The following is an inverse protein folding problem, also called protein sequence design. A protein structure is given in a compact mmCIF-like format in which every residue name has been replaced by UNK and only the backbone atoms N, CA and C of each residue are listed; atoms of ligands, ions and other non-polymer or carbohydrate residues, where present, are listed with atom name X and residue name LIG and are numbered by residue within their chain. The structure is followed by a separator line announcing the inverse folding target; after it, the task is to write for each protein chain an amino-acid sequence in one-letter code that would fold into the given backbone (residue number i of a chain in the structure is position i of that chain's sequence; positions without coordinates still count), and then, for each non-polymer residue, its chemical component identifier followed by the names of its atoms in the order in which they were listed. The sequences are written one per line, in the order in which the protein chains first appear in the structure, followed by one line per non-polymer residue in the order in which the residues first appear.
data_IF_609536353304
#
_entry.id   IF_609536353304
#
_cell.length_a   1.000
_cell.length_b   1.000
_cell.length_c   1.000
_cell.angle_alpha   90.00
_cell.angle_beta   90.00
_cell.angle_gamma   90.00
#
_symmetry.space_group_name_H-M   'P 1'
#
loop_
_entity.id
_entity.type
_entity.pdbx_description
1 polymer ?
#
# COMPACT_ATOMS: atom_id res chain seq x y z
N UNK A 1 -63.93 -12.88 -2.59
CA UNK A 1 -62.10 -12.74 -2.95
C UNK A 1 -61.83 -12.90 -3.86
N UNK A 2 -61.86 -11.45 -4.74
CA UNK A 2 -60.55 -11.64 -5.94
C UNK A 2 -59.16 -12.10 -5.98
N UNK A 3 -58.49 -13.01 -6.23
CA UNK A 3 -57.25 -13.29 -5.96
C UNK A 3 -56.24 -11.99 -6.83
N UNK A 4 -55.94 -11.47 -6.38
CA UNK A 4 -54.57 -10.74 -7.42
C UNK A 4 -53.49 -11.23 -7.58
N UNK A 5 -53.54 -12.10 -8.34
CA UNK A 5 -51.78 -12.37 -8.89
C UNK A 5 -51.45 -11.06 -9.42
N UNK A 6 -49.70 -11.00 -8.61
CA UNK A 6 -49.28 -10.64 -9.09
C UNK A 6 -48.31 -10.47 -10.44
N UNK A 7 -48.60 -10.30 -11.47
CA UNK A 7 -47.82 -10.11 -12.66
C UNK A 7 -46.36 -10.28 -12.34
N UNK A 8 -45.67 -11.71 -12.68
CA UNK A 8 -44.50 -11.76 -12.26
C UNK A 8 -43.09 -10.70 -13.17
N UNK A 9 -42.66 -9.76 -13.14
CA UNK A 9 -41.61 -9.15 -13.91
C UNK A 9 -40.93 -10.02 -14.37
N UNK A 10 -40.70 -11.20 -13.97
CA UNK A 10 -39.58 -12.47 -14.76
C UNK A 10 -40.26 -13.12 -15.77
N UNK A 11 -39.92 -12.98 -17.23
CA UNK A 11 -39.88 -13.39 -18.45
C UNK A 11 -39.56 -14.94 -18.42
N UNK A 12 -40.21 -15.91 -18.94
CA UNK A 12 -39.22 -17.14 -19.22
C UNK A 12 -37.56 -17.07 -19.69
N UNK A 13 -36.90 -17.43 -19.37
CA UNK A 13 -35.20 -17.72 -20.13
C UNK A 13 -35.49 -18.01 -21.45
N UNK A 14 -35.19 -16.69 -22.23
CA UNK A 14 -34.54 -17.31 -23.65
C UNK A 14 -33.82 -18.40 -23.90
N UNK A 15 -34.24 -19.49 -24.75
CA UNK A 15 -32.73 -20.28 -25.22
C UNK A 15 -31.54 -20.16 -25.63
N UNK A 16 -30.69 -20.41 -24.75
CA UNK A 16 -29.01 -19.80 -25.15
C UNK A 16 -28.73 -20.49 -26.67
N UNK A 17 -27.79 -20.24 -27.05
CA UNK A 17 -27.32 -21.06 -28.36
C UNK A 17 -25.70 -20.54 -28.13
N UNK A 18 -24.41 -21.30 -28.21
CA UNK A 18 -23.38 -21.25 -27.68
C UNK A 18 -22.31 -21.26 -28.91
N UNK A 19 -21.84 -19.79 -29.51
CA UNK A 19 -20.93 -20.00 -30.61
C UNK A 19 -19.29 -19.56 -30.18
N UNK A 20 -18.44 -20.02 -30.46
CA UNK A 20 -16.75 -19.86 -30.59
C UNK A 20 -16.65 -19.23 -31.54
N UNK A 21 -17.04 -18.39 -32.10
CA UNK A 21 -16.56 -17.62 -33.49
C UNK A 21 -15.90 -15.95 -33.15
N UNK A 22 -16.31 -15.48 -31.80
CA UNK A 22 -15.99 -14.01 -31.33
C UNK A 22 -14.17 -14.06 -31.52
N UNK A 23 -13.51 -13.04 -32.08
CA UNK A 23 -11.89 -12.86 -32.19
C UNK A 23 -12.01 -11.19 -31.62
N UNK A 24 -10.67 -11.16 -30.76
CA UNK A 24 -10.34 -9.63 -30.53
C UNK A 24 -11.28 -9.57 -28.91
N UNK A 25 -11.82 -10.25 -28.21
CA UNK A 25 -12.07 -9.74 -27.20
C UNK A 25 -11.21 -10.03 -25.98
N UNK A 26 -11.01 -9.42 -25.10
CA UNK A 26 -10.82 -9.30 -23.77
C UNK A 26 -11.89 -8.66 -22.52
N UNK A 27 -11.78 -9.42 -21.73
CA UNK A 27 -12.23 -9.21 -20.32
C UNK A 27 -12.04 -7.59 -19.19
N UNK A 28 -10.83 -7.79 -19.77
CA UNK A 28 -9.67 -6.56 -19.24
C UNK A 28 -9.21 -5.43 -19.57
N UNK A 29 -10.13 -5.04 -20.76
CA UNK A 29 -9.54 -3.91 -21.12
C UNK A 29 -9.31 -2.70 -21.14
N UNK A 30 -9.62 -2.48 -19.17
CA UNK A 30 -9.02 -1.72 -18.64
C UNK A 30 -7.55 -1.47 -18.37
N UNK A 31 -6.97 -2.50 -18.27
CA UNK A 31 -5.05 -2.81 -18.35
C UNK A 31 -4.65 -1.57 -19.18
N UNK A 32 -5.26 -1.69 -20.24
CA UNK A 32 -4.88 -0.58 -21.33
C UNK A 32 -4.31 0.58 -21.35
N UNK A 33 -5.23 1.37 -20.21
CA UNK A 33 -4.46 2.47 -19.84
C UNK A 33 -3.38 2.15 -18.73
N UNK A 34 -3.46 1.69 -17.67
CA UNK A 34 -2.16 1.09 -16.79
C UNK A 34 -1.20 0.73 -17.72
N UNK A 35 -1.27 0.26 -19.04
CA UNK A 35 -0.01 -0.26 -19.75
C UNK A 35 0.83 0.90 -20.63
N UNK A 36 -0.05 1.87 -21.03
CA UNK A 36 0.43 3.18 -21.85
C UNK A 36 0.66 4.19 -20.80
N UNK A 37 0.03 4.11 -19.09
CA UNK A 37 0.65 5.12 -18.30
C UNK A 37 1.65 4.80 -18.04
N UNK A 38 1.93 3.65 -17.42
CA UNK A 38 3.55 2.98 -17.29
C UNK A 38 4.93 3.56 -18.26
N UNK A 39 4.40 2.75 -19.88
CA UNK A 39 5.20 3.38 -20.22
C UNK A 39 5.44 4.55 -20.64
N UNK A 40 4.34 5.62 -21.05
CA UNK A 40 4.63 6.88 -21.22
C UNK A 40 5.49 7.44 -19.22
N UNK A 41 5.61 7.18 -18.66
CA UNK A 41 6.24 7.40 -17.32
C UNK A 41 7.93 6.71 -17.98
N UNK A 42 7.83 5.93 -18.39
CA UNK A 42 9.30 5.37 -19.32
C UNK A 42 9.55 3.98 -18.85
N UNK A 43 8.70 3.96 -18.15
CA UNK A 43 9.13 2.39 -17.18
C UNK A 43 10.39 1.61 -17.60
N UNK A 44 9.73 1.16 -18.88
CA UNK A 44 11.68 0.46 -19.85
C UNK A 44 12.39 1.34 -19.83
N UNK A 45 12.79 2.48 -20.15
CA UNK A 45 14.09 3.09 -20.09
C UNK A 45 14.28 3.57 -18.68
N UNK A 46 13.83 3.51 -17.75
CA UNK A 46 14.27 3.63 -16.18
C UNK A 46 14.65 2.18 -15.66
N UNK A 47 13.97 1.27 -15.66
CA UNK A 47 14.66 -0.65 -16.07
C UNK A 47 15.86 -0.30 -16.37
N UNK A 48 16.13 0.01 -17.62
CA UNK A 48 17.42 -0.01 -18.50
C UNK A 48 18.37 0.74 -17.78
N UNK A 49 17.82 1.75 -16.87
CA UNK A 49 19.25 2.88 -16.54
C UNK A 49 19.84 2.50 -14.84
N UNK A 50 18.53 1.73 -14.66
CA UNK A 50 18.76 1.50 -12.85
C UNK A 50 18.76 -0.26 -12.63
N UNK A 51 18.77 -0.70 -13.74
CA UNK A 51 18.83 -2.11 -13.26
C UNK A 51 20.05 -3.28 -14.06
N UNK A 52 21.24 -3.46 -13.66
CA UNK A 52 21.87 -4.37 -13.84
C UNK A 52 21.92 -5.63 -14.04
N UNK A 53 21.38 -6.29 -15.04
CA UNK A 53 20.61 -7.93 -15.11
C UNK A 53 20.97 -8.15 -16.16
N UNK A 54 22.40 -8.86 -16.50
CA UNK A 54 22.79 -9.68 -17.91
C UNK A 54 21.98 -10.69 -18.12
N UNK A 55 21.24 -11.23 -19.21
CA UNK A 55 20.91 -12.11 -19.84
C UNK A 55 21.70 -12.60 -21.27
N UNK A 56 22.01 -13.82 -21.28
CA UNK A 56 23.04 -13.95 -22.55
C UNK A 56 21.90 -13.47 -24.13
N UNK A 57 23.01 -13.50 -25.30
CA UNK A 57 22.01 -12.64 -26.36
C UNK A 57 20.84 -13.55 -27.09
N UNK A 58 20.34 -15.14 -27.03
CA UNK A 58 19.79 -15.73 -26.79
C UNK A 58 18.43 -15.52 -26.12
N UNK A 59 18.43 -14.95 -25.20
CA UNK A 59 17.48 -14.84 -24.23
C UNK A 59 16.52 -13.94 -25.20
N UNK A 60 14.90 -14.54 -24.85
CA UNK A 60 13.71 -14.31 -25.58
C UNK A 60 13.34 -13.18 -24.92
N UNK A 61 13.70 -12.98 -23.48
CA UNK A 61 13.01 -12.18 -22.95
C UNK A 61 13.80 -11.59 -21.89
N UNK A 62 13.39 -10.25 -21.95
CA UNK A 62 13.80 -9.16 -20.83
C UNK A 62 13.94 -9.24 -19.60
N UNK A 63 14.94 -8.72 -18.55
CA UNK A 63 14.57 -8.97 -17.08
C UNK A 63 13.24 -7.55 -17.03
N UNK A 64 12.89 -6.77 -17.47
CA UNK A 64 11.82 -5.31 -17.46
C UNK A 64 11.04 -6.12 -18.17
N UNK A 65 10.69 -6.60 -19.09
CA UNK A 65 9.95 -7.54 -19.59
C UNK A 65 9.15 -8.52 -18.28
N UNK A 66 10.11 -9.01 -17.53
CA UNK A 66 9.50 -10.03 -16.49
C UNK A 66 9.35 -9.25 -15.31
N UNK A 67 9.33 -8.12 -15.04
CA UNK A 67 8.82 -7.32 -14.31
C UNK A 67 7.36 -6.46 -14.74
N UNK A 68 7.91 -6.20 -16.08
CA UNK A 68 6.48 -5.25 -16.77
C UNK A 68 4.86 -6.46 -16.32
N UNK A 69 5.56 -7.66 -16.72
CA UNK A 69 4.56 -8.44 -17.00
C UNK A 69 3.87 -8.73 -15.68
N UNK A 70 4.82 -8.95 -14.84
CA UNK A 70 4.18 -9.30 -13.19
C UNK A 70 3.52 -7.44 -12.58
N UNK A 71 3.83 -6.79 -12.98
CA UNK A 71 3.17 -5.40 -12.40
C UNK A 71 1.98 -5.82 -12.87
N UNK A 72 1.69 -5.72 -14.24
CA UNK A 72 0.69 -5.69 -14.66
C UNK A 72 -0.65 -6.72 -14.66
N UNK A 73 -0.46 -7.94 -14.31
CA UNK A 73 -0.65 -9.33 -14.02
C UNK A 73 -1.10 -8.91 -12.28
N UNK A 74 -0.02 -8.48 -11.58
CA UNK A 74 -0.63 -8.45 -10.49
C UNK A 74 -1.85 -7.26 -9.99
N UNK A 75 -1.82 -6.19 -11.30
CA UNK A 75 -2.59 -5.43 -11.08
C UNK A 75 -4.11 -5.73 -11.55
N UNK A 76 -4.01 -7.01 -12.57
CA UNK A 76 -4.87 -7.71 -13.11
C UNK A 76 -5.70 -8.45 -12.00
N UNK A 77 -5.15 -9.16 -10.82
CA UNK A 77 -5.45 -9.75 -9.91
C UNK A 77 -5.00 -10.95 -9.67
N UNK A 78 -3.39 -11.53 -10.39
CA UNK A 78 -2.89 -12.46 -10.40
C UNK A 78 -2.20 -12.75 -8.80
N UNK A 79 -2.51 -14.00 -8.53
CA UNK A 79 -1.69 -13.95 -7.18
C UNK A 79 -0.22 -14.91 -7.42
N UNK A 80 -0.31 -15.23 -7.95
CA UNK A 80 0.57 -16.62 -8.55
C UNK A 80 1.22 -15.99 -10.25
N UNK A 81 2.93 -16.52 -10.39
CA UNK A 81 3.63 -16.60 -11.79
C UNK A 81 2.50 -17.70 -12.74
N UNK A 82 1.85 -18.38 -11.88
CA UNK A 82 0.66 -18.76 -12.84
C UNK A 82 0.04 -18.21 -13.82
N UNK A 83 -0.87 -17.30 -12.70
CA UNK A 83 -2.25 -16.76 -12.70
C UNK A 83 -1.41 -15.52 -13.53
N UNK A 84 -0.38 -14.70 -13.38
CA UNK A 84 0.31 -13.93 -14.41
C UNK A 84 0.37 -14.06 -15.71
N UNK A 85 0.79 -15.30 -15.90
CA UNK A 85 1.06 -15.58 -17.12
C UNK A 85 -0.50 -16.35 -17.76
N UNK A 86 -1.49 -16.53 -17.02
CA UNK A 86 -2.76 -16.99 -17.19
C UNK A 86 -3.45 -15.32 -17.79
N UNK A 87 -3.45 -14.42 -17.15
CA UNK A 87 -3.58 -13.18 -17.68
C UNK A 87 -2.84 -12.73 -18.78
N UNK A 88 -1.94 -13.14 -19.04
CA UNK A 88 -1.38 -12.43 -20.78
C UNK A 88 -1.58 -13.16 -21.32
N UNK A 89 -2.12 -14.95 -21.18
CA UNK A 89 -2.80 -15.41 -22.64
C UNK A 89 -3.75 -14.80 -23.49
N UNK A 90 -4.52 -13.26 -22.82
CA UNK A 90 -5.74 -12.63 -23.28
C UNK A 90 -4.48 -11.93 -24.40
N UNK A 91 -4.75 -12.20 -25.81
CA UNK A 91 -4.19 -11.76 -27.00
C UNK A 91 -4.22 -10.56 -27.05
N UNK A 92 -5.42 -9.92 -26.71
CA UNK A 92 -5.40 -8.60 -27.21
C UNK A 92 -4.64 -7.63 -25.72
N UNK A 93 -4.21 -8.26 -25.20
CA UNK A 93 -3.15 -7.64 -24.07
C UNK A 93 -1.82 -7.97 -24.47
N UNK A 94 -1.30 -8.55 -25.21
CA UNK A 94 -0.21 -9.08 -25.67
C UNK A 94 -0.05 -8.49 -27.14
N UNK A 95 -1.00 -7.78 -28.11
CA UNK A 95 -1.35 -7.08 -29.16
C UNK A 95 -0.77 -5.40 -28.64
N UNK A 96 -1.54 -5.39 -27.50
CA UNK A 96 -1.69 -4.03 -26.98
C UNK A 96 0.09 -3.75 -26.77
N UNK A 97 0.41 -4.48 -25.72
CA UNK A 97 2.51 -4.47 -25.55
C UNK A 97 3.04 -4.99 -26.33
N UNK A 98 2.93 -5.04 -28.03
CA UNK A 98 3.31 -5.48 -29.01
C UNK A 98 4.23 -7.07 -29.05
N UNK A 99 3.88 -7.58 -27.77
CA UNK A 99 4.06 -9.31 -27.58
C UNK A 99 3.30 -10.21 -28.42
N UNK A 100 4.76 -10.99 -29.41
CA UNK A 100 4.63 -12.21 -29.83
C UNK A 100 4.16 -13.56 -29.24
N UNK A 101 4.39 -13.66 -27.97
CA UNK A 101 4.94 -14.39 -26.90
C UNK A 101 4.99 -14.09 -25.50
N UNK A 102 4.64 -14.73 -24.43
CA UNK A 102 5.01 -14.70 -23.28
C UNK A 102 5.92 -15.85 -22.95
N UNK A 103 6.64 -15.47 -22.02
CA UNK A 103 6.97 -16.54 -21.24
C UNK A 103 6.25 -17.54 -20.02
N UNK A 104 6.09 -19.05 -19.84
CA UNK A 104 5.28 -19.65 -19.17
C UNK A 104 6.11 -19.59 -17.69
N UNK A 105 5.28 -19.97 -16.50
CA UNK A 105 5.48 -19.75 -15.47
C UNK A 105 6.85 -19.99 -14.86
N UNK A 106 7.22 -21.19 -15.05
CA UNK A 106 8.75 -21.65 -14.83
C UNK A 106 9.75 -20.84 -15.16
N UNK A 107 9.74 -20.44 -16.85
CA UNK A 107 10.24 -19.24 -17.18
C UNK A 107 11.01 -18.25 -16.29
N UNK A 108 9.38 -17.68 -16.41
CA UNK A 108 9.16 -16.56 -15.21
C UNK A 108 9.80 -16.78 -14.00
N UNK A 109 9.61 -17.87 -13.55
CA UNK A 109 10.06 -18.23 -12.33
C UNK A 109 11.79 -18.14 -12.28
N UNK A 110 12.48 -19.04 -13.34
CA UNK A 110 14.04 -18.85 -13.96
C UNK A 110 14.25 -17.39 -13.52
N UNK A 111 13.93 -16.67 -14.11
CA UNK A 111 14.30 -15.08 -14.24
C UNK A 111 14.11 -14.70 -13.52
N UNK A 112 13.43 -14.81 -12.39
CA UNK A 112 13.47 -14.07 -11.28
C UNK A 112 14.68 -14.56 -9.80
N UNK A 113 14.60 -15.75 -10.04
CA UNK A 113 15.50 -16.77 -9.22
C UNK A 113 17.31 -16.54 -9.40
N UNK A 114 16.89 -15.94 -10.99
CA UNK A 114 18.75 -15.62 -11.23
C UNK A 114 19.18 -13.80 -10.67
N UNK A 115 17.71 -13.46 -10.41
CA UNK A 115 18.11 -11.75 -9.40
C UNK A 115 18.20 -11.72 -8.22
N UNK A 116 19.49 -11.31 -7.80
CA UNK A 116 20.25 -10.72 -6.38
C UNK A 116 19.51 -9.90 -5.31
N UNK A 117 19.91 -9.68 -4.46
CA UNK A 117 19.55 -8.80 -3.28
C UNK A 117 19.78 -7.25 -4.11
N UNK A 118 20.80 -7.24 -4.87
CA UNK A 118 21.48 -6.18 -5.95
C UNK A 118 20.24 -5.24 -6.68
N UNK A 119 19.52 -6.12 -7.20
CA UNK A 119 18.61 -6.22 -8.44
C UNK A 119 17.22 -5.88 -7.48
N UNK A 120 17.11 -6.30 -6.64
CA UNK A 120 15.87 -5.72 -5.30
C UNK A 120 16.27 -4.17 -5.00
N UNK A 121 16.97 -3.85 -4.78
CA UNK A 121 17.61 -2.27 -4.18
C UNK A 121 17.17 -1.86 -5.80
N UNK A 122 17.71 -2.06 -6.77
CA UNK A 122 18.00 -1.20 -8.18
C UNK A 122 15.79 -1.51 -8.71
N UNK A 123 15.26 -1.93 -8.39
CA UNK A 123 14.20 -2.29 -8.27
C UNK A 123 13.31 -1.02 -7.40
N UNK A 124 13.93 -0.48 -6.40
CA UNK A 124 13.05 0.06 -5.46
C UNK A 124 13.66 1.51 -6.09
N UNK A 125 14.61 1.59 -6.81
CA UNK A 125 15.10 2.99 -7.16
C UNK A 125 14.44 2.93 -9.03
N UNK A 126 14.46 2.26 -8.92
CA UNK A 126 13.24 2.18 -10.48
C UNK A 126 11.43 3.06 -10.02
N UNK A 127 11.39 2.58 -8.58
CA UNK A 127 9.84 2.96 -8.09
C UNK A 127 10.22 4.30 -7.90
N UNK A 128 11.05 4.17 -7.26
CA UNK A 128 11.28 5.94 -6.48
C UNK A 128 11.37 6.82 -7.76
N UNK A 129 12.23 6.75 -9.01
CA UNK A 129 12.30 7.25 -10.11
C UNK A 129 10.75 7.62 -10.83
N UNK A 130 10.04 6.77 -10.87
CA UNK A 130 8.87 6.58 -11.28
C UNK A 130 8.14 7.39 -10.69
N UNK A 131 8.24 7.09 -8.93
CA UNK A 131 7.35 8.54 -8.37
C UNK A 131 7.55 9.53 -8.34
N UNK A 132 8.88 10.24 -8.50
CA UNK A 132 9.67 11.33 -8.68
C UNK A 132 8.74 12.21 -10.05
N UNK A 133 8.43 11.26 -11.22
CA UNK A 133 8.13 11.55 -12.60
C UNK A 133 6.38 12.00 -12.30
N UNK A 134 5.77 11.15 -11.57
CA UNK A 134 4.43 11.26 -11.11
C UNK A 134 4.39 12.69 -10.16
N UNK A 135 4.98 12.87 -9.40
CA UNK A 135 4.94 13.67 -8.36
C UNK A 135 5.10 14.77 -9.02
N UNK A 136 6.47 15.35 -9.96
CA UNK A 136 6.46 16.51 -11.50
C UNK A 136 5.15 16.55 -11.86
N UNK A 137 4.78 15.73 -12.28
CA UNK A 137 3.28 16.14 -12.73
C UNK A 137 2.05 16.57 -12.07
N UNK A 138 2.20 16.03 -10.83
CA UNK A 138 0.63 16.00 -10.25
C UNK A 138 0.91 17.66 -9.43
N UNK A 139 2.18 18.01 -9.15
CA UNK A 139 2.25 19.45 -8.72
C UNK A 139 1.96 20.51 -10.14
N UNK A 140 2.43 19.84 -10.94
CA UNK A 140 1.92 21.00 -12.51
C UNK A 140 0.84 21.11 -12.34
N UNK A 141 0.07 19.86 -12.24
CA UNK A 141 -1.97 20.01 -12.69
C UNK A 141 -1.87 20.53 -11.28
N UNK A 142 -1.61 20.46 -9.94
CA UNK A 142 -2.25 21.49 -8.74
C UNK A 142 -2.82 19.53 -7.95
N UNK A 143 -2.81 18.36 -8.38
CA UNK A 143 -3.33 17.70 -7.95
C UNK A 143 -2.14 17.30 -6.72
N UNK A 144 -1.23 17.67 -6.04
CA UNK A 144 -0.34 17.72 -5.14
C UNK A 144 0.39 18.86 -4.24
N UNK A 145 -0.16 19.71 -3.82
CA UNK A 145 0.25 21.06 -3.22
C UNK A 145 1.91 20.83 -2.65
N UNK A 146 2.22 21.75 -3.25
CA UNK A 146 4.11 21.97 -2.74
C UNK A 146 3.93 22.10 -1.30
N UNK A 147 3.06 22.38 -0.65
CA UNK A 147 2.94 22.38 1.23
C UNK A 147 3.24 21.18 1.47
N UNK A 148 3.16 20.35 1.02
CA UNK A 148 3.26 18.63 1.23
C UNK A 148 4.95 17.72 0.91
N UNK A 149 5.32 18.89 0.50
CA UNK A 149 6.68 18.93 0.76
C UNK A 149 7.61 19.26 1.40
N UNK A 150 6.71 20.39 2.46
CA UNK A 150 7.52 20.26 3.81
C UNK A 150 7.36 20.10 4.57
N UNK A 151 6.25 19.11 4.65
CA UNK A 151 6.22 18.74 5.93
C UNK A 151 5.07 17.21 5.35
N UNK A 152 5.16 16.19 5.59
CA UNK A 152 4.42 15.16 4.87
C UNK A 152 4.79 13.75 6.26
N UNK A 153 2.91 13.54 6.45
CA UNK A 153 3.28 12.34 7.42
C UNK A 153 3.35 10.97 7.12
N UNK A 154 3.89 10.16 7.08
CA UNK A 154 4.82 8.51 7.17
C UNK A 154 4.14 7.98 8.13
N UNK A 155 3.25 6.93 7.54
CA UNK A 155 2.81 5.34 8.78
C UNK A 155 3.59 4.93 8.36
N UNK A 156 4.73 4.02 9.27
CA UNK A 156 5.30 2.90 9.15
C UNK A 156 4.75 2.19 10.06
N UNK A 157 4.73 1.07 9.47
CA UNK A 157 4.17 -0.20 9.82
C UNK A 157 4.87 -1.53 9.56
N UNK A 158 4.78 -3.01 10.37
CA UNK A 158 4.80 -4.03 9.95
C UNK A 158 3.55 -4.98 10.09
N UNK A 159 3.97 -6.15 8.98
CA UNK A 159 2.92 -7.13 8.70
C UNK A 159 3.46 -8.11 8.55
N UNK A 160 2.61 -8.98 9.36
CA UNK A 160 3.45 -10.93 8.81
C UNK A 160 2.48 -11.72 7.82
N UNK A 161 3.52 -12.43 7.06
CA UNK A 161 3.27 -12.53 5.76
C UNK A 161 3.53 -14.51 6.41
N UNK A 162 2.36 -15.29 6.69
CA UNK A 162 2.81 -16.60 7.20
C UNK A 162 2.89 -17.49 5.75
N UNK A 163 3.69 -18.27 5.75
CA UNK A 163 4.44 -19.23 4.41
C UNK A 163 4.04 -20.62 4.97
N UNK A 164 3.87 -21.83 4.13
CA UNK A 164 4.20 -22.82 3.85
C UNK A 164 4.99 -23.66 3.30
N UNK A 165 5.88 -24.29 4.37
CA UNK A 165 7.13 -24.69 3.73
C UNK A 165 7.98 -23.98 4.05
N UNK A 166 9.18 -24.43 3.51
CA UNK A 166 10.67 -24.17 3.65
C UNK A 166 11.05 -23.16 2.57
N UNK A 167 11.22 -22.13 2.79
CA UNK A 167 11.38 -20.78 2.28
C UNK A 167 12.66 -20.12 2.46
N UNK A 168 13.43 -19.62 1.82
CA UNK A 168 14.79 -18.65 1.99
C UNK A 168 14.39 -17.65 2.62
N UNK A 169 14.95 -17.24 4.02
CA UNK A 169 14.60 -16.10 4.91
C UNK A 169 13.24 -16.37 5.87
N UNK A 170 12.43 -16.86 5.38
CA UNK A 170 11.32 -17.45 6.66
C UNK A 170 11.74 -18.02 7.70
N UNK A 171 11.20 -17.36 8.73
CA UNK A 171 11.33 -18.19 9.85
C UNK A 171 9.98 -17.83 11.07
N UNK A 172 10.49 -18.62 12.19
CA UNK A 172 9.51 -18.32 13.14
C UNK A 172 9.76 -16.98 13.57
N UNK A 173 8.65 -16.67 13.96
CA UNK A 173 8.56 -14.83 15.03
C UNK A 173 7.35 -14.64 15.26
N UNK A 174 7.01 -13.42 16.11
CA UNK A 174 5.73 -13.11 16.46
C UNK A 174 4.81 -13.34 15.13
N UNK A 175 3.46 -14.43 15.16
CA UNK A 175 2.58 -14.43 14.16
C UNK A 175 1.19 -14.37 15.17
N UNK A 176 0.79 -13.28 14.60
CA UNK A 176 -0.44 -13.38 15.45
C UNK A 176 -1.85 -14.40 14.81
N UNK A 177 -1.58 -14.78 13.68
CA UNK A 177 -2.33 -15.54 13.04
C UNK A 177 -2.56 -16.88 12.86
N UNK A 178 -1.21 -17.75 13.04
CA UNK A 178 -0.51 -18.75 13.18
C UNK A 178 0.32 -18.67 13.68
N UNK A 179 0.43 -19.27 15.40
CA UNK A 179 1.74 -19.26 16.09
C UNK A 179 2.62 -20.44 15.60
N UNK A 180 4.23 -20.14 15.82
CA UNK A 180 4.96 -21.03 15.70
C UNK A 180 5.07 -21.26 14.02
N UNK A 181 4.20 -20.63 13.00
CA UNK A 181 4.25 -20.79 11.77
C UNK A 181 5.63 -20.06 11.15
N UNK A 182 6.18 -20.89 10.27
CA UNK A 182 7.24 -20.05 9.56
C UNK A 182 6.60 -18.54 8.65
N UNK A 183 7.24 -16.94 8.56
CA UNK A 183 6.51 -16.18 7.95
C UNK A 183 7.83 -15.27 7.73
N UNK A 184 7.31 -14.36 6.71
CA UNK A 184 8.08 -12.99 6.67
C UNK A 184 7.67 -11.84 7.17
N UNK A 185 8.37 -11.13 7.47
CA UNK A 185 7.68 -9.85 8.22
C UNK A 185 7.98 -8.45 7.41
N UNK A 186 7.11 -8.37 6.64
CA UNK A 186 7.45 -7.19 5.73
C UNK A 186 7.28 -5.83 6.54
N UNK A 187 7.50 -4.82 6.12
CA UNK A 187 7.67 -2.96 6.69
C UNK A 187 7.37 -2.79 5.68
N UNK A 188 6.86 -1.72 5.59
CA UNK A 188 5.79 -0.45 4.54
C UNK A 188 5.96 0.64 5.59
N UNK A 189 6.49 1.78 4.48
CA UNK A 189 6.30 3.06 5.00
C UNK A 189 4.99 3.65 4.11
N UNK A 190 3.96 4.46 4.54
CA UNK A 190 3.14 4.95 3.17
C UNK A 190 3.01 6.69 3.32
N UNK A 191 2.69 7.14 2.50
CA UNK A 191 2.54 8.74 2.55
C UNK A 191 1.29 8.62 2.59
N UNK A 192 0.80 9.22 4.20
CA UNK A 192 -0.57 9.92 4.45
C UNK A 192 -1.39 11.06 3.24
N UNK A 193 -0.64 11.56 2.60
CA UNK A 193 -1.44 12.10 1.10
C UNK A 193 -1.40 11.59 0.64
N UNK A 194 -0.73 10.36 -0.27
CA UNK A 194 -1.23 9.91 -1.84
C UNK A 194 -0.98 8.50 -1.59
N UNK A 195 -1.15 8.26 -0.30
CA UNK A 195 -1.39 6.35 -0.21
C UNK A 195 -0.47 5.80 -0.93
N UNK A 196 0.65 6.29 -1.18
CA UNK A 196 1.21 5.89 -1.85
C UNK A 196 2.30 4.83 -0.76
N UNK A 197 3.24 3.58 -1.17
CA UNK A 197 4.65 3.39 -0.79
C UNK A 197 5.45 3.94 -0.97
N UNK A 198 5.67 4.79 -0.13
CA UNK A 198 7.32 5.05 -0.22
C UNK A 198 8.73 4.61 -0.10
N UNK A 199 8.56 3.41 0.80
CA UNK A 199 9.68 2.75 0.72
C UNK A 199 8.77 1.30 1.25
N UNK A 200 9.49 0.03 1.38
CA UNK A 200 9.18 -1.07 1.41
C UNK A 200 10.32 -2.35 1.81
N UNK A 201 10.39 -2.88 2.84
CA UNK A 201 11.75 -4.11 2.83
C UNK A 201 10.74 -5.67 3.12
N UNK A 202 10.83 -6.72 2.76
CA UNK A 202 10.92 -7.78 2.66
C UNK A 202 11.67 -8.72 3.71
N UNK A 203 11.52 -8.66 5.47
CA UNK A 203 12.06 -9.11 6.42
C UNK A 203 12.35 -10.74 6.73
N UNK A 204 12.98 -11.16 7.74
CA UNK A 204 12.92 -12.53 8.26
C UNK A 204 11.81 -12.63 8.91
N UNK A 205 11.13 -13.70 9.07
CA UNK A 205 9.87 -13.49 10.01
C UNK A 205 10.42 -13.58 11.56
N UNK A 206 11.29 -13.64 11.71
CA UNK A 206 11.96 -13.35 13.22
C UNK A 206 12.81 -12.09 13.54
N UNK A 207 12.41 -11.24 12.74
CA UNK A 207 12.89 -9.65 12.93
C UNK A 207 11.63 -8.95 13.64
N UNK A 208 12.08 -8.08 14.85
CA UNK A 208 11.24 -7.64 15.52
C UNK A 208 10.89 -6.07 14.52
N UNK A 209 9.72 -5.82 15.04
CA UNK A 209 9.16 -4.41 14.67
C UNK A 209 10.35 -3.20 14.05
N UNK A 210 11.02 -3.05 15.01
CA UNK A 210 11.84 -1.93 15.13
C UNK A 210 13.17 -2.20 14.70
N UNK A 211 13.86 -3.29 14.49
CA UNK A 211 15.20 -4.19 13.70
C UNK A 211 15.02 -3.45 12.43
N UNK A 212 16.40 -2.30 12.37
CA UNK A 212 16.82 -1.74 11.56
C UNK A 212 15.55 -0.64 10.77
N UNK A 213 15.40 -0.02 11.53
CA UNK A 213 13.98 0.96 11.58
C UNK A 213 14.64 2.40 11.12
N UNK A 214 16.48 2.59 11.64
CA UNK A 214 17.32 3.70 11.45
C UNK A 214 17.24 3.68 9.74
N UNK A 215 17.70 2.26 9.49
CA UNK A 215 18.44 2.18 8.12
C UNK A 215 17.55 2.24 7.17
N UNK A 216 16.17 1.96 7.10
CA UNK A 216 15.50 1.81 6.45
C UNK A 216 14.74 3.20 6.16
N UNK A 217 14.54 4.23 7.75
CA UNK A 217 14.43 5.27 7.26
C UNK A 217 15.19 6.69 6.76
N UNK A 218 16.98 5.94 6.34
CA UNK A 218 17.41 6.52 6.32
C UNK A 218 17.84 6.33 4.32
N UNK A 219 17.32 5.29 4.23
CA UNK A 219 17.26 4.71 2.54
C UNK A 219 15.83 5.25 2.09
N UNK A 220 14.91 5.54 2.92
CA UNK A 220 13.41 6.03 2.66
C UNK A 220 13.97 7.89 2.24
N UNK A 221 14.37 8.29 3.32
CA UNK A 221 14.71 9.66 2.88
C UNK A 221 15.82 10.19 2.03
N UNK A 222 16.43 9.30 2.00
CA UNK A 222 17.68 9.86 0.67
C UNK A 222 17.03 9.91 -0.68
N UNK A 223 15.64 9.04 -0.76
CA UNK A 223 14.98 8.90 -2.34
C UNK A 223 13.49 9.88 -2.34
N UNK A 224 13.39 10.77 -1.14
CA UNK A 224 12.75 12.25 -0.60
C UNK A 224 13.62 13.54 -1.46
N UNK A 225 12.56 14.09 -2.17
CA UNK A 225 13.05 15.30 -2.19
C UNK A 225 13.63 16.21 -1.06
N UNK A 226 14.96 16.94 -1.00
CA UNK A 226 15.87 16.90 0.31
C UNK A 226 15.10 18.78 1.19
N UNK A 227 14.20 19.34 0.37
CA UNK A 227 13.53 20.06 1.00
C UNK A 227 12.27 19.67 1.99
N UNK A 228 12.30 18.13 1.65
CA UNK A 228 10.51 17.45 2.54
C UNK A 228 10.80 16.81 3.76
N UNK A 229 10.17 17.73 4.79
CA UNK A 229 10.38 17.40 6.14
C UNK A 229 9.27 15.98 6.28
N UNK A 230 9.73 15.42 6.58
CA UNK A 230 9.25 13.62 7.68
C UNK A 230 8.42 14.22 8.60
N UNK A 231 7.33 13.54 8.76
CA UNK A 231 6.49 13.38 10.35
C UNK A 231 6.05 11.98 10.14
N UNK A 232 7.08 11.08 11.18
CA UNK A 232 7.29 9.43 11.50
C UNK A 232 5.92 9.21 12.43
N UNK A 233 4.81 8.27 12.20
CA UNK A 233 3.91 7.70 13.12
C UNK A 233 3.79 6.36 12.60
N UNK A 234 4.22 5.91 13.50
CA UNK A 234 4.24 4.25 14.34
C UNK A 234 3.24 4.11 15.44
N UNK A 235 3.45 2.64 15.43
CA UNK A 235 2.78 2.03 16.86
C UNK A 235 3.62 2.31 17.62
N UNK A 236 3.24 1.12 19.20
CA UNK A 236 4.15 1.22 19.92
C UNK A 236 5.57 0.18 19.55
N UNK A 237 5.82 -0.29 18.55
CA UNK A 237 6.54 -1.44 18.37
C UNK A 237 8.11 -0.44 17.87
N UNK A 238 8.11 0.81 17.73
CA UNK A 238 8.37 1.84 16.99
C UNK A 238 9.16 2.75 17.94
N UNK A 239 8.68 2.49 19.41
CA UNK A 239 8.91 3.53 20.47
C UNK A 239 10.13 3.17 21.33
N UNK A 240 11.51 3.56 20.12
CA UNK A 240 12.80 3.34 20.74
C UNK A 240 13.41 4.74 20.03
N UNK A 241 14.55 4.41 21.16
CA UNK A 241 15.46 6.00 21.36
C UNK A 241 16.48 6.41 20.23
N UNK A 242 17.11 5.29 20.10
CA UNK A 242 17.33 5.31 18.27
C UNK A 242 16.87 6.11 17.34
N UNK A 243 15.76 5.55 16.99
CA UNK A 243 14.87 6.49 16.11
C UNK A 243 14.38 7.83 16.44
N UNK A 244 14.23 7.77 17.59
CA UNK A 244 13.60 8.96 17.79
C UNK A 244 15.25 10.18 17.99
N UNK A 245 16.93 9.82 18.62
CA UNK A 245 17.01 10.31 17.66
C UNK A 245 17.93 10.44 16.62
N UNK A 246 17.35 9.78 15.77
CA UNK A 246 17.67 9.79 14.31
C UNK A 246 17.14 10.94 13.65
N UNK A 247 15.74 11.00 14.16
CA UNK A 247 14.80 11.61 13.80
C UNK A 247 15.07 13.15 14.25
N UNK A 248 15.28 13.53 15.36
CA UNK A 248 15.81 14.47 15.78
C UNK A 248 17.10 15.40 15.35
N UNK A 249 17.47 14.78 15.27
CA UNK A 249 19.36 14.85 14.37
C UNK A 249 18.72 15.41 12.93
N UNK A 250 18.26 14.79 12.09
CA UNK A 250 17.98 14.98 10.85
C UNK A 250 17.01 16.06 10.53
N UNK A 251 16.06 16.88 11.34
CA UNK A 251 15.05 17.74 11.64
C UNK A 251 13.67 17.40 11.20
N UNK A 252 13.29 15.84 11.17
CA UNK A 252 12.36 15.21 11.14
C UNK A 252 11.22 15.40 12.47
N UNK A 253 10.15 14.68 12.58
CA UNK A 253 9.12 15.03 13.25
C UNK A 253 8.24 13.76 13.84
N UNK A 254 7.88 13.14 14.54
CA UNK A 254 7.87 12.09 15.06
C UNK A 254 6.37 11.90 15.63
N UNK A 255 5.70 11.33 15.41
CA UNK A 255 4.18 10.57 16.66
C UNK A 255 4.27 8.93 17.01
N UNK A 256 4.38 8.79 17.90
CA UNK A 256 4.65 7.24 18.17
C UNK A 256 4.07 7.07 19.37
N UNK A 257 3.36 5.76 19.72
CA UNK A 257 2.18 5.31 20.80
C UNK A 257 3.70 5.13 21.44
N UNK A 258 3.29 5.62 23.30
CA UNK A 258 3.88 4.91 24.08
C UNK A 258 4.03 3.42 24.30
N UNK A 259 5.28 2.60 24.64
CA UNK A 259 4.94 1.45 25.72
C UNK A 259 6.15 1.57 26.36
N UNK A 260 6.04 1.54 28.02
CA UNK A 260 6.73 1.44 28.78
C UNK A 260 5.46 0.71 29.87
N UNK A 261 6.84 0.20 30.67
CA UNK A 261 6.74 -0.20 31.73
C UNK A 261 6.90 0.44 32.96
N UNK A 262 5.14 0.20 33.47
CA UNK A 262 4.82 1.41 34.70
C UNK A 262 4.13 2.59 34.32
N UNK A 263 3.45 2.94 33.00
CA UNK A 263 2.76 4.20 32.17
C UNK A 263 1.94 4.47 33.12
N UNK A 264 1.05 3.59 33.42
CA UNK A 264 -0.42 3.88 34.20
C UNK A 264 0.30 4.65 35.68
N UNK A 265 1.37 3.95 36.50
CA UNK A 265 1.49 4.98 37.19
C UNK A 265 1.95 6.37 37.21
N UNK A 266 2.86 6.21 35.88
CA UNK A 266 3.20 7.88 35.55
C UNK A 266 2.01 8.65 35.01
N UNK A 267 1.45 7.96 34.65
CA UNK A 267 0.33 8.98 34.35
C UNK A 267 -0.92 9.75 35.26
N UNK A 268 -0.98 8.85 35.92
CA UNK A 268 -1.65 8.92 38.02
C UNK A 268 -1.05 9.87 38.21
N UNK A 269 0.35 10.31 38.01
CA UNK A 269 1.02 11.73 38.69
C UNK A 269 0.95 12.64 38.44
N UNK A 270 0.53 12.47 36.94
CA UNK A 270 0.13 14.02 35.96
C UNK A 270 -1.30 14.76 36.25
N UNK A 271 -0.98 15.86 35.89
CA UNK A 271 -2.21 16.97 36.41
C UNK A 271 -2.99 17.05 34.74
N UNK A 272 -4.27 16.70 35.14
CA UNK A 272 -4.72 16.15 34.22
C UNK A 272 -5.96 17.82 34.29
N UNK A 273 -6.12 18.01 32.85
CA UNK A 273 -6.93 18.83 32.25
C UNK A 273 -8.52 18.38 31.62
N UNK A 274 -9.80 19.32 31.80
CA UNK A 274 -10.71 18.76 31.14
C UNK A 274 -10.76 19.18 29.40
N UNK A 275 -10.76 18.23 28.53
CA UNK A 275 -10.63 18.81 27.34
C UNK A 275 -12.60 19.40 27.03
N UNK A 276 -12.29 20.63 26.53
CA UNK A 276 -13.50 21.67 25.64
C UNK A 276 -14.38 20.58 25.27
N UNK A 277 -15.59 20.87 25.13
CA UNK A 277 -16.52 20.70 24.73
C UNK A 277 -16.31 18.74 23.69
N UNK A 278 -15.51 18.26 25.06
CA UNK A 278 -15.46 16.76 24.61
C UNK A 278 -15.88 16.19 26.44
N UNK A 279 -16.86 15.63 26.89
CA UNK A 279 -17.56 15.51 28.15
C UNK A 279 -16.34 14.07 28.20
N UNK A 280 -16.19 13.65 29.78
CA UNK A 280 -15.52 12.60 30.04
C UNK A 280 -13.63 12.50 29.02
N UNK A 281 -13.21 13.71 28.59
CA UNK A 281 -12.30 13.73 28.42
C UNK A 281 -11.46 14.49 28.77
N UNK A 282 -10.04 13.96 29.02
CA UNK A 282 -9.32 14.70 29.68
C UNK A 282 -7.91 14.70 29.01
N UNK A 283 -6.94 15.64 29.02
CA UNK A 283 -5.59 15.71 28.36
C UNK A 283 -4.53 16.40 29.93
N UNK A 284 -3.24 16.19 29.43
CA UNK A 284 -2.13 16.03 29.97
C UNK A 284 -0.93 16.25 28.86
N UNK A 285 0.32 16.98 29.28
CA UNK A 285 1.22 17.00 28.72
C UNK A 285 2.38 16.85 29.87
N UNK A 286 3.73 16.51 29.84
CA UNK A 286 4.28 16.35 30.44
C UNK A 286 6.54 15.64 29.70
N UNK A 287 7.73 15.93 30.36
CA UNK A 287 8.53 15.87 29.70
C UNK A 287 9.16 14.33 30.36
N UNK A 288 9.66 13.15 29.96
CA UNK A 288 10.12 12.19 30.20
C UNK A 288 11.50 11.70 29.51
N UNK A 289 12.05 11.21 30.55
CA UNK A 289 13.43 10.55 30.24
C UNK A 289 13.43 8.89 30.44
N UNK A 290 12.92 8.10 29.47
CA UNK A 290 13.31 7.00 29.40
C UNK A 290 14.98 6.59 29.89
N UNK A 291 15.21 5.33 30.25
CA UNK A 291 16.44 4.91 31.22
C UNK A 291 17.57 4.98 29.85
N UNK A 292 17.31 4.05 29.16
CA UNK A 292 18.20 4.55 27.82
C UNK A 292 17.78 5.40 26.85
N UNK A 293 17.81 6.72 26.93
CA UNK A 293 17.52 7.95 26.03
C UNK A 293 18.25 8.68 26.09
N UNK A 294 19.24 9.49 25.42
CA UNK A 294 20.03 10.09 25.12
C UNK A 294 19.74 11.25 25.74
N UNK A 295 17.94 11.78 25.92
CA UNK A 295 17.42 13.13 26.50
C UNK A 295 16.15 13.17 26.89
N UNK A 296 15.59 13.86 27.59
CA UNK A 296 14.02 14.19 27.77
C UNK A 296 13.44 14.44 26.57
N UNK A 297 12.20 13.85 26.43
CA UNK A 297 11.40 14.11 25.40
C UNK A 297 10.05 14.19 26.01
N UNK A 298 8.85 14.98 24.89
CA UNK A 298 7.59 15.64 25.05
C UNK A 298 6.99 14.17 25.00
N UNK A 299 5.96 14.23 25.87
CA UNK A 299 5.00 12.98 26.33
C UNK A 299 3.49 13.97 26.26
N UNK A 300 2.69 13.72 25.10
CA UNK A 300 1.18 13.98 25.53
C UNK A 300 0.08 12.86 25.89
N UNK A 301 -0.55 13.34 26.85
CA UNK A 301 -1.66 11.55 26.71
C UNK A 301 -2.93 12.52 26.72
N UNK A 302 -3.99 11.77 26.67
CA UNK A 302 -5.27 11.54 26.78
C UNK A 302 -5.94 10.63 27.87
N UNK A 303 -7.03 10.82 28.58
CA UNK A 303 -7.72 9.53 28.50
C UNK A 303 -9.22 9.61 29.22
N UNK A 304 -9.64 8.84 28.85
CA UNK A 304 -11.30 8.56 28.68
C UNK A 304 -12.10 8.06 29.99
N UNK A 305 -12.98 8.71 30.15
CA UNK A 305 -13.87 8.12 31.71
C UNK A 305 -14.71 6.97 31.33
N UNK A 306 -14.18 5.37 31.98
CA UNK A 306 -15.14 4.07 31.22
C UNK A 306 -16.61 4.11 31.71
N UNK A 307 -17.48 4.06 30.84
CA UNK A 307 -18.80 3.92 31.27
C UNK A 307 -18.64 2.57 32.22
N UNK A 308 -19.19 3.26 33.63
CA UNK A 308 -18.79 1.94 34.44
C UNK A 308 -20.35 1.14 34.09
N UNK A 309 -20.00 -0.17 33.67
CA UNK A 309 -20.91 -1.29 33.91
C UNK A 309 -21.65 -1.71 35.15
N UNK A 310 -21.86 -0.66 36.25
CA UNK A 310 -22.36 -1.27 37.45
C UNK A 310 -24.18 -0.51 37.52
N UNK A 311 -24.59 -2.04 37.66
CA UNK A 311 -26.20 -2.16 37.08
C UNK A 311 -27.24 -1.35 38.59
N UNK A 312 -26.18 -0.72 39.46
CA UNK A 312 -27.11 0.27 40.41
C UNK A 312 -25.95 1.56 40.68
N UNK A 313 -27.03 2.78 40.47
CA UNK A 313 -26.25 4.53 40.96
C UNK A 313 -25.62 4.49 41.92
N UNK A 314 -26.06 3.47 43.18
CA UNK A 314 -25.23 3.69 44.77
C UNK A 314 -23.90 2.93 44.70
N UNK A 315 -23.50 1.75 43.63
CA UNK A 315 -22.56 1.45 43.72
C UNK A 315 -21.42 1.96 42.99
N UNK A 316 -22.12 2.91 41.95
CA UNK A 316 -21.35 4.09 41.34
C UNK A 316 -20.34 5.08 42.24
N UNK A 317 -20.95 5.56 43.55
CA UNK A 317 -20.46 6.42 43.81
C UNK A 317 -18.79 6.09 44.65
N UNK A 318 -19.59 4.88 45.32
CA UNK A 318 -17.82 4.24 45.26
C UNK A 318 -16.46 3.92 44.79
N UNK A 319 -17.07 4.07 43.58
CA UNK A 319 -15.53 3.37 42.58
C UNK A 319 -15.13 4.28 42.27
N UNK A 320 -13.47 3.78 42.39
CA UNK A 320 -12.42 5.03 41.68
C UNK A 320 -12.88 4.84 40.14
N UNK A 321 -12.60 6.13 39.48
CA UNK A 321 -13.00 6.19 37.79
C UNK A 321 -12.16 5.64 37.46
N UNK A 322 -12.19 4.62 36.36
CA UNK A 322 -12.09 4.10 35.74
C UNK A 322 -11.70 4.47 34.12
N UNK A 323 -10.38 5.02 34.00
CA UNK A 323 -9.90 5.39 32.66
C UNK A 323 -9.20 4.86 31.63
N UNK A 324 -9.29 4.57 30.57
CA UNK A 324 -8.77 3.90 29.54
C UNK A 324 -7.68 5.35 28.50
N UNK A 325 -5.94 4.87 28.96
CA UNK A 325 -5.10 6.18 28.64
C UNK A 325 -4.82 6.00 27.50
N UNK A 326 -4.06 7.00 26.42
CA UNK A 326 -3.81 6.89 25.42
C UNK A 326 -2.61 8.12 25.70
N UNK A 327 -0.91 7.62 25.25
CA UNK A 327 0.08 8.36 25.57
C UNK A 327 0.56 8.02 24.28
N UNK A 328 1.57 9.02 24.17
CA UNK A 328 2.05 9.13 22.81
C UNK A 328 3.29 10.64 22.96
N UNK A 329 4.54 9.88 22.50
CA UNK A 329 5.62 10.74 22.21
C UNK A 329 5.90 11.33 20.96
N UNK A 330 5.99 12.69 21.18
CA UNK A 330 6.19 14.14 19.99
C UNK A 330 7.21 15.24 20.01
N UNK A 331 7.62 15.18 19.06
CA UNK A 331 8.19 16.50 18.37
C UNK A 331 7.32 17.38 17.85
N UNK A 332 6.25 17.52 17.67
CA UNK A 332 4.79 17.83 16.68
C UNK A 332 4.75 19.04 17.69
N UNK A 333 4.23 20.53 17.77
CA UNK A 333 3.81 21.42 18.08
C UNK A 333 1.96 21.30 18.43
N UNK A 334 1.83 20.06 18.76
CA UNK A 334 -0.17 19.69 18.91
C UNK A 334 -0.64 19.77 19.59
N UNK A 335 -1.68 20.07 20.61
CA UNK A 335 -2.24 19.71 21.34
C UNK A 335 -1.88 18.23 21.77
N UNK A 336 -2.34 17.69 23.26
CA UNK A 336 -2.56 16.34 23.60
C UNK A 336 -4.17 15.63 22.69
N UNK A 337 -4.49 16.54 23.03
CA UNK A 337 -6.27 16.33 21.82
C UNK A 337 -5.77 16.15 20.72
N UNK A 338 -5.18 17.06 19.86
CA UNK A 338 -5.32 17.11 18.61
C UNK A 338 -4.13 15.61 18.24
N UNK A 339 -2.59 15.57 19.08
CA UNK A 339 -1.74 14.09 18.75
C UNK A 339 -3.17 13.00 18.50
N UNK A 340 -3.90 13.05 20.07
CA UNK A 340 -4.61 11.80 19.82
C UNK A 340 -5.35 11.63 18.44
N UNK A 341 -6.09 12.81 18.38
CA UNK A 341 -6.81 12.67 16.72
C UNK A 341 -5.49 12.37 15.86
N UNK A 342 -4.90 13.15 15.29
CA UNK A 342 -3.75 13.12 14.11
C UNK A 342 -3.54 11.80 14.28
N UNK A 343 -2.90 10.60 15.57
CA UNK A 343 -2.54 9.43 15.56
C UNK A 343 -3.77 8.52 15.37
N UNK A 344 -4.86 8.79 15.62
CA UNK A 344 -6.09 8.20 15.20
C UNK A 344 -6.53 7.82 13.36
N UNK A 345 -5.68 8.84 12.69
CA UNK A 345 -5.52 8.75 11.10
C UNK A 345 -5.08 7.84 11.02
N UNK A 346 -3.99 7.37 11.98
CA UNK A 346 -3.44 5.94 11.24
C UNK A 346 -3.78 4.90 11.04
N UNK A 347 -5.17 4.84 11.73
CA UNK A 347 -5.96 3.35 11.32
C UNK A 347 -6.36 3.21 9.85
N UNK A 348 -6.24 4.57 9.16
CA UNK A 348 -6.48 4.50 7.62
C UNK A 348 -5.14 3.48 6.86
N UNK A 349 -4.05 3.75 7.61
CA UNK A 349 -2.83 3.29 6.94
C UNK A 349 -2.91 1.14 7.08
N UNK A 350 -3.45 1.23 7.95
CA UNK A 350 -4.07 -0.58 8.28
C UNK A 350 -4.85 -0.88 6.94
N UNK A 351 -6.29 -0.05 6.63
CA UNK A 351 -6.87 -0.26 5.12
C UNK A 351 -5.37 -0.70 4.19
N UNK A 352 -4.63 0.46 3.91
CA UNK A 352 -3.95 0.63 2.70
C UNK A 352 -2.76 -0.36 2.83
N UNK A 353 -2.66 -0.81 4.07
CA UNK A 353 -1.58 -2.15 4.22
C UNK A 353 -2.61 -3.42 3.35
N UNK A 354 -4.01 -3.69 4.31
CA UNK A 354 -4.65 -4.52 3.88
C UNK A 354 -4.46 -4.44 1.90
N UNK A 355 -5.00 -3.69 1.72
CA UNK A 355 -5.45 -3.35 0.16
C UNK A 355 -3.86 -3.90 -0.83
N UNK A 356 -2.27 -3.29 -0.52
CA UNK A 356 -1.35 -3.83 -0.55
C UNK A 356 -1.15 -5.09 -0.70
N UNK A 357 -1.39 -6.24 0.69
CA UNK A 357 -1.28 -7.35 1.15
C UNK A 357 -2.20 -8.31 0.95
N UNK A 358 -3.48 -7.66 0.54
CA UNK A 358 -4.53 -9.17 0.30
C UNK A 358 -4.90 -8.72 -1.58
N UNK A 359 -5.05 -7.40 -1.67
CA UNK A 359 -5.67 -6.58 -3.11
C UNK A 359 -4.79 -7.11 -4.24
N UNK A 360 -2.91 -6.12 -3.70
CA UNK A 360 -1.93 -6.64 -4.78
C UNK A 360 -1.26 -7.54 -4.82
N UNK A 361 -1.37 -8.67 -4.01
CA UNK A 361 -0.34 -9.50 -4.19
C UNK A 361 0.60 -9.85 -3.07
N UNK A 362 0.75 -8.64 -2.16
CA UNK A 362 1.97 -8.69 -1.36
C UNK A 362 2.01 -9.68 -0.44
N UNK A 363 0.94 -10.58 -0.09
CA UNK A 363 1.18 -11.40 0.52
C UNK A 363 0.98 -13.15 -0.08
N UNK A 364 1.07 -12.89 -1.30
CA UNK A 364 0.52 -14.36 -2.36
C UNK A 364 1.57 -14.65 -2.86
N UNK A 365 2.48 -14.01 -3.69
CA UNK A 365 3.48 -14.56 -4.50
C UNK A 365 4.56 -15.08 -3.71
N UNK A 366 5.34 -16.43 -3.97
CA UNK A 366 6.07 -16.89 -3.01
C UNK A 366 7.13 -18.06 -4.07
N UNK A 367 8.75 -17.38 -3.86
CA UNK A 367 9.54 -18.11 -4.40
C UNK A 367 10.54 -18.91 -3.32
N UNK A 368 10.66 -20.01 -3.84
CA UNK A 368 12.11 -20.47 -3.05
C UNK A 368 12.92 -19.55 -2.23
N UNK A 369 13.90 -18.97 -3.03
CA UNK A 369 14.66 -17.95 -3.19
C UNK A 369 14.55 -16.55 -2.40
N UNK A 370 14.91 -16.25 -1.37
CA UNK A 370 14.61 -14.83 -0.76
C UNK A 370 14.31 -13.58 -1.76
N UNK A 371 15.69 -13.36 -2.51
CA UNK A 371 16.24 -12.19 -3.39
C UNK A 371 14.98 -12.48 -4.46
N UNK A 372 14.70 -13.28 -4.87
CA UNK A 372 13.20 -13.85 -5.71
C UNK A 372 12.33 -13.48 -5.39
N UNK A 373 11.95 -13.82 -4.55
CA UNK A 373 10.73 -13.33 -3.38
C UNK A 373 10.84 -11.98 -2.87
N UNK A 374 11.17 -11.45 -2.56
CA UNK A 374 11.68 -10.14 -2.55
C UNK A 374 11.59 -8.73 -3.31
N UNK A 375 12.13 -10.07 -4.70
CA UNK A 375 12.02 -9.24 -6.52
C UNK A 375 10.16 -8.70 -6.18
N UNK A 376 9.73 -9.90 -5.98
CA UNK A 376 8.16 -10.13 -6.50
C UNK A 376 7.87 -9.29 -5.47
N UNK A 377 8.04 -8.82 -4.35
CA UNK A 377 7.50 -8.40 -3.35
C UNK A 377 7.24 -6.90 -4.13
N UNK A 378 8.66 -6.46 -4.24
CA UNK A 378 8.81 -5.33 -5.00
C UNK A 378 7.95 -4.35 -6.32
N UNK A 379 7.53 -6.02 -7.01
CA UNK A 379 6.81 -5.65 -8.51
C UNK A 379 5.22 -5.62 -7.70
N UNK A 380 4.80 -5.99 -6.55
CA UNK A 380 3.54 -5.66 -6.11
C UNK A 380 3.46 -4.31 -5.20
N UNK A 381 4.65 -3.88 -4.92
CA UNK A 381 4.84 -2.52 -4.25
C UNK A 381 4.43 -1.34 -5.35
N UNK A 382 5.09 -1.69 -6.50
CA UNK A 382 4.94 -1.08 -7.72
C UNK A 382 3.65 -0.88 -8.64
N UNK A 383 2.88 -2.33 -8.14
CA UNK A 383 1.80 -2.23 -8.99
C UNK A 383 0.87 -1.66 -7.94
N UNK A 384 0.81 -2.06 -6.70
CA UNK A 384 0.41 -1.06 -5.36
C UNK A 384 0.32 0.53 -5.97
N UNK A 385 1.71 1.09 -5.86
CA UNK A 385 1.76 2.44 -6.50
C UNK A 385 1.22 2.46 -8.03
N UNK A 386 1.63 2.32 -8.85
CA UNK A 386 0.64 2.50 -10.06
C UNK A 386 -0.66 3.24 -9.99
N UNK A 387 -1.30 2.18 -9.45
CA UNK A 387 -2.69 1.91 -8.99
C UNK A 387 -3.31 3.35 -8.46
N UNK A 388 -2.67 3.51 -7.34
CA UNK A 388 -2.39 5.32 -6.27
C UNK A 388 -1.93 6.47 -7.20
N UNK A 389 -1.03 6.20 -8.25
CA UNK A 389 -0.28 7.24 -8.90
C UNK A 389 -1.46 7.84 -9.84
N UNK A 390 -2.43 6.70 -10.81
CA UNK A 390 -3.53 6.90 -11.32
C UNK A 390 -4.25 7.38 -10.86
N UNK A 391 -4.68 7.04 -9.60
CA UNK A 391 -5.78 7.56 -8.65
C UNK A 391 -5.41 9.49 -8.49
N UNK A 392 -4.41 9.61 -7.83
CA UNK A 392 -3.47 10.41 -7.68
C UNK A 392 -3.70 11.69 -8.87
N UNK A 393 -3.14 11.57 -9.98
CA UNK A 393 -3.11 12.39 -11.53
C UNK A 393 -4.71 11.99 -11.84
N UNK A 394 -5.68 11.98 -11.69
CA UNK A 394 -7.35 11.80 -12.14
C UNK A 394 -8.02 12.67 -11.50
N UNK A 395 -8.05 13.11 -12.37
CA UNK A 395 -9.41 14.61 -12.16
C UNK A 395 -10.48 13.98 -11.63
N UNK A 396 -11.12 12.89 -11.60
CA UNK A 396 -12.23 12.12 -10.71
C UNK A 396 -11.83 11.61 -9.17
N UNK A 397 -12.79 12.56 -8.26
CA UNK A 397 -12.47 12.36 -6.59
C UNK A 397 -12.94 11.39 -6.57
N UNK A 398 -14.06 10.29 -7.12
CA UNK A 398 -13.90 9.04 -6.74
C UNK A 398 -12.91 7.72 -6.53
N UNK A 399 -12.07 8.02 -7.74
CA UNK A 399 -10.75 7.26 -7.73
C UNK A 399 -9.93 7.87 -6.65
N UNK A 400 -9.76 8.61 -6.31
CA UNK A 400 -8.84 9.03 -5.16
C UNK A 400 -9.20 8.43 -4.03
N UNK A 401 -10.75 7.76 -4.03
CA UNK A 401 -10.94 7.41 -2.87
C UNK A 401 -11.27 5.30 -2.49
N UNK A 402 -11.31 5.06 -3.85
CA UNK A 402 -11.83 3.98 -4.54
C UNK A 402 -10.65 2.63 -3.84
N UNK A 403 -10.83 1.70 -3.41
CA UNK A 403 -9.86 0.74 -3.37
C UNK A 403 -9.68 -0.17 -4.68
N UNK A 404 -8.23 -0.66 -4.24
CA UNK A 404 -7.93 -1.14 -5.35
C UNK A 404 -8.48 -2.51 -5.95
N UNK A 405 -9.45 -3.20 -5.53
CA UNK A 405 -10.82 -4.37 -5.22
C UNK A 405 -12.00 -3.70 -6.57
N UNK A 406 -12.43 -2.47 -5.87
CA UNK A 406 -13.15 -1.32 -6.51
C UNK A 406 -12.66 -1.22 -8.24
N UNK A 407 -11.38 -0.41 -7.69
CA UNK A 407 -10.77 -0.15 -9.35
C UNK A 407 -10.56 -1.42 -10.02
N UNK A 408 -10.59 -2.56 -9.69
CA UNK A 408 -10.33 -3.92 -10.80
C UNK A 408 -11.83 -4.04 -10.96
N UNK A 409 -12.74 -4.54 -10.17
CA UNK A 409 -13.83 -5.15 -10.53
C UNK A 409 -14.44 -3.71 -11.77
N UNK A 410 -15.11 -2.50 -11.38
CA UNK A 410 -15.17 -1.60 -11.79
C UNK A 410 -14.59 -1.10 -13.55
N UNK A 411 -13.27 -1.02 -13.48
CA UNK A 411 -13.14 -0.36 -14.50
C UNK A 411 -11.69 -1.53 -15.15
N UNK A 412 -11.02 -1.66 -14.56
CA UNK A 412 -9.96 -3.30 -15.38
C UNK A 412 -10.93 -3.83 -15.74
N UNK A 413 -11.71 -4.56 -15.02
CA UNK A 413 -12.38 -5.74 -15.99
C UNK A 413 -13.76 -5.41 -16.72
N UNK A 414 -13.30 -4.43 -17.19
CA UNK A 414 -14.24 -4.32 -18.48
C UNK A 414 -13.88 -5.00 -19.90
N UNK A 415 -15.00 -5.27 -20.47
CA UNK A 415 -15.00 -5.78 -21.53
C UNK A 415 -14.89 -4.91 -22.58
N UNK A 416 -13.88 -5.74 -23.75
CA UNK A 416 -13.67 -4.78 -24.97
C UNK A 416 -13.38 -6.13 -26.49
N UNK A 417 -13.29 -4.89 -27.21
CA UNK A 417 -12.85 -5.98 -28.48
C UNK A 417 -11.79 -5.02 -29.59
N UNK A 418 -10.91 -5.78 -29.36
CA UNK A 418 -9.74 -4.79 -30.47
C UNK A 418 -9.97 -5.13 -31.60
N UNK A 419 -9.82 -4.37 -32.48
CA UNK A 419 -9.98 -4.31 -33.96
C UNK A 419 -8.48 -4.25 -34.66
N UNK A 420 -8.33 -4.61 -35.46
CA UNK A 420 -6.71 -4.52 -36.10
C UNK A 420 -7.53 -3.89 -37.69
N UNK A 421 -6.41 -2.72 -38.51
CA UNK A 421 -7.00 -2.30 -39.43
C UNK A 421 -5.64 -1.37 -39.57
N UNK A 422 -5.28 -1.18 -41.07
CA UNK A 422 -4.40 -0.03 -41.25
C UNK A 422 -3.19 0.59 -40.73
N UNK A 423 -2.65 -0.53 -39.82
CA UNK A 423 -1.27 0.48 -39.13
C UNK A 423 -2.13 0.74 -37.70
N UNK A 424 -3.04 0.58 -37.52
CA UNK A 424 -4.28 1.01 -36.07
C UNK A 424 -4.82 0.21 -35.35
N UNK A 425 -4.31 -0.24 -34.07
CA UNK A 425 -5.09 -1.09 -33.13
C UNK A 425 -6.14 -0.29 -33.04
N UNK A 426 -7.41 -0.84 -32.85
CA UNK A 426 -8.71 0.37 -31.98
C UNK A 426 -9.69 -0.42 -31.09
N UNK A 427 -9.58 -0.27 -29.84
CA UNK A 427 -10.20 -1.16 -29.07
C UNK A 427 -11.45 -0.18 -29.00
N UNK A 428 -12.29 -1.09 -28.90
CA UNK A 428 -14.09 -0.86 -28.92
C UNK A 428 -14.59 -0.69 -27.20
N UNK A 429 -14.87 -0.39 -26.70
CA UNK A 429 -15.43 -0.23 -25.71
C UNK A 429 -17.01 -0.10 -25.52
N UNK A 430 -17.58 -0.84 -24.20
CA UNK A 430 -18.63 -0.58 -24.14
C UNK A 430 -19.52 1.08 -24.24
N UNK A 431 -20.70 0.97 -24.63
CA UNK A 431 -20.67 2.46 -25.12
C UNK A 431 -21.36 3.16 -23.93
N UNK A 432 -22.42 1.75 -22.89
CA UNK A 432 -22.34 2.43 -21.51
C UNK A 432 -21.61 2.12 -20.53
N UNK A 433 -21.43 2.46 -19.79
CA UNK A 433 -20.59 2.40 -18.20
C UNK A 433 -20.96 2.17 -17.01
N UNK A 434 -21.65 1.04 -16.17
CA UNK A 434 -22.07 1.64 -14.64
C UNK A 434 -21.24 3.35 -14.27
N UNK A 435 -19.92 3.16 -13.90
CA UNK A 435 -19.34 4.29 -13.38
C UNK A 435 -18.71 5.15 -14.92
N UNK A 436 -19.48 5.79 -15.37
CA UNK A 436 -19.28 6.51 -16.70
C UNK A 436 -18.26 7.61 -16.53
N UNK A 437 -18.36 8.43 -15.63
CA UNK A 437 -17.19 9.59 -15.20
C UNK A 437 -15.93 8.95 -14.76
N UNK A 438 -15.81 8.01 -13.76
CA UNK A 438 -14.83 7.32 -13.19
C UNK A 438 -14.15 6.68 -14.22
N UNK A 439 -14.86 5.87 -15.01
CA UNK A 439 -14.25 5.06 -16.60
C UNK A 439 -13.82 6.59 -17.59
N UNK A 440 -14.27 7.39 -18.06
CA UNK A 440 -13.78 8.50 -18.84
C UNK A 440 -12.60 9.02 -18.29
N UNK A 441 -12.61 9.33 -17.54
CA UNK A 441 -10.89 9.30 -16.23
C UNK A 441 -9.74 8.80 -16.36
N UNK A 442 -10.50 7.60 -16.03
CA UNK A 442 -9.28 6.43 -15.86
C UNK A 442 -8.87 6.55 -17.82
N UNK A 443 -9.34 6.66 -18.68
CA UNK A 443 -8.86 6.40 -19.78
C UNK A 443 -8.05 7.68 -20.28
N UNK A 444 -8.55 8.75 -19.72
CA UNK A 444 -7.57 9.48 -19.87
C UNK A 444 -6.08 9.73 -19.62
N UNK A 445 -6.13 8.93 -18.85
CA UNK A 445 -4.67 8.56 -17.96
C UNK A 445 -3.93 8.10 -18.56
N UNK A 446 -4.15 7.66 -19.57
CA UNK A 446 -3.21 6.67 -21.04
C UNK A 446 -2.56 7.89 -21.60
N UNK A 447 -3.22 8.79 -21.49
CA UNK A 447 -2.00 10.22 -22.22
C UNK A 447 -1.66 11.11 -21.26
N UNK A 448 -1.30 10.69 -20.19
CA UNK A 448 -0.83 11.52 -18.89
C UNK A 448 0.73 10.97 -19.41
#
# INVERSE_FOLDING_TARGET
MTKHTSKSARKPAPKINYHHSAKGLTSQSGIAPVIHFLQRLGFDEVCKQQIDFYRGSNARYSFSDALFMTVIGTIAGATSLLKIVAVWSDQVLRQICGWSSVPDDSTLGRIFRKGKLMQVTQLEAVNHKLRNRVWGRAIKSGDLLVGHFYKTWIDVDSTVKTVFGVQEGAAKGYNPHKKGAFSFNPQVAFCSATKEILQAWLRTGSTYTSNGIVAFMQQLVVNLPQQMRIVFRGDSGYFVGELLDWLDANGHGYLIKVKLKGLASLLDKQSWQTIPHCPGWQQCEFTHQCGTWSRRRRFVAVRQLKKSSCDSPQKALFTDPVYDYFCYVTSERLTPWQAHKRYGERATCETWLDEAKNQMGMAHIKSRDFAASSLIFQCAVLAYNTIRWMALLSDNKQLKHWEIQTVRTYLIRTAGKLLTGSNQLKLNLPKQHLHSEPWRSWLKLSFI
#
